data_IF_968791643941
#
_entry.id   IF_968791643941
#
_cell.length_a   1.000
_cell.length_b   1.000
_cell.length_c   1.000
_cell.angle_alpha   90.00
_cell.angle_beta   90.00
_cell.angle_gamma   90.00
#
_symmetry.space_group_name_H-M   'P 1'
#
loop_
_entity.id
_entity.type
_entity.pdbx_description
1 polymer ?
#
# COMPACT_ATOMS: atom_id res chain seq x y z
N UNK A 1 13.72 30.56 -2.39
CA UNK A 1 13.51 29.28 -1.39
C UNK A 1 13.81 28.28 -1.32
N UNK A 2 14.80 27.94 -0.38
CA UNK A 2 16.35 27.04 -0.47
C UNK A 2 15.67 26.41 0.92
N UNK A 3 15.60 25.26 0.91
CA UNK A 3 15.21 24.06 1.85
C UNK A 3 16.65 23.43 2.44
N UNK A 4 17.20 23.32 3.47
CA UNK A 4 18.61 23.20 3.84
C UNK A 4 18.67 22.18 4.88
N UNK A 5 19.25 21.03 3.98
CA UNK A 5 19.38 19.57 5.30
C UNK A 5 20.75 19.45 5.65
N UNK A 6 20.82 19.00 7.43
CA UNK A 6 21.51 18.92 8.30
C UNK A 6 22.80 18.05 7.56
N UNK A 7 24.00 18.27 7.93
CA UNK A 7 25.37 17.66 7.61
C UNK A 7 24.92 16.05 7.83
N UNK A 8 25.62 15.59 7.26
CA UNK A 8 25.94 13.79 7.24
C UNK A 8 25.93 13.17 6.12
N UNK A 9 27.10 12.56 5.55
CA UNK A 9 27.17 11.70 4.88
C UNK A 9 26.90 10.20 4.72
N UNK A 10 25.48 9.72 4.88
CA UNK A 10 25.39 8.02 4.69
C UNK A 10 23.96 8.00 3.66
N UNK A 11 24.63 7.82 2.05
CA UNK A 11 23.68 7.43 0.89
C UNK A 11 22.35 7.71 1.25
N UNK A 12 22.02 9.10 1.32
CA UNK A 12 20.71 9.89 1.98
C UNK A 12 19.91 9.74 0.38
N UNK A 13 18.99 8.63 0.53
CA UNK A 13 17.96 9.09 -1.11
C UNK A 13 16.51 10.26 -0.64
N UNK A 14 17.64 11.04 -0.14
CA UNK A 14 16.91 12.31 -0.07
C UNK A 14 17.90 13.61 -0.43
N UNK A 15 17.71 14.74 -0.92
CA UNK A 15 18.22 16.00 -1.71
C UNK A 15 17.01 17.08 -1.91
N UNK A 16 18.09 18.44 -1.64
CA UNK A 16 17.25 19.11 -1.65
C UNK A 16 17.71 19.86 -3.27
N UNK A 17 16.61 20.28 -3.95
CA UNK A 17 17.36 20.95 -5.40
C UNK A 17 17.63 22.51 -5.01
N UNK A 18 18.00 23.18 -6.48
CA UNK A 18 18.46 24.62 -6.42
C UNK A 18 17.46 25.44 -6.04
N UNK A 19 16.18 25.29 -6.67
CA UNK A 19 15.29 25.57 -6.68
C UNK A 19 14.19 25.18 -5.36
N UNK A 20 14.54 25.11 -4.38
CA UNK A 20 13.79 24.47 -3.03
C UNK A 20 13.03 23.13 -3.02
N UNK A 21 13.53 22.22 -3.84
CA UNK A 21 12.18 21.21 -3.97
C UNK A 21 12.93 20.13 -3.18
N UNK A 22 12.24 19.59 -2.25
CA UNK A 22 12.76 17.92 -1.85
C UNK A 22 12.72 16.69 -2.32
N UNK A 23 13.82 15.94 -3.45
CA UNK A 23 13.21 15.26 -4.02
C UNK A 23 13.75 13.80 -3.24
N UNK A 24 13.13 12.79 -3.51
CA UNK A 24 13.34 11.28 -3.12
C UNK A 24 13.53 10.53 -4.45
N UNK A 25 14.53 9.75 -3.58
CA UNK A 25 15.40 9.03 -5.18
C UNK A 25 14.91 7.59 -4.85
N UNK A 26 14.85 6.74 -6.21
CA UNK A 26 14.62 5.33 -6.10
C UNK A 26 15.64 4.57 -4.91
N UNK A 27 15.38 4.02 -4.70
CA UNK A 27 15.74 2.90 -3.48
C UNK A 27 15.15 1.41 -3.26
N UNK A 28 16.62 0.61 -3.37
CA UNK A 28 15.54 -1.32 -3.07
C UNK A 28 15.75 -1.38 -1.54
N UNK A 29 14.84 -2.57 -0.91
CA UNK A 29 14.58 -2.80 0.48
C UNK A 29 16.12 -2.33 1.36
N UNK A 30 17.19 -2.66 0.70
CA UNK A 30 18.38 -2.64 1.67
C UNK A 30 18.79 -1.48 1.82
N UNK A 31 18.05 -0.23 1.19
CA UNK A 31 18.26 0.92 1.45
C UNK A 31 17.30 1.54 2.44
N UNK A 32 16.37 0.94 2.92
CA UNK A 32 14.99 1.89 3.64
C UNK A 32 15.47 2.15 4.71
N UNK A 33 15.48 3.09 5.08
CA UNK A 33 15.95 4.49 6.16
C UNK A 33 14.28 4.72 6.72
N UNK A 34 14.33 4.62 7.96
CA UNK A 34 12.90 4.90 8.26
C UNK A 34 12.45 6.33 8.52
N UNK A 35 14.13 7.19 9.55
CA UNK A 35 14.30 8.61 9.41
C UNK A 35 14.40 9.44 7.89
N UNK A 36 14.11 8.75 6.86
CA UNK A 36 14.46 9.35 5.87
C UNK A 36 12.50 8.98 4.57
N UNK A 37 12.22 7.60 5.38
CA UNK A 37 11.39 7.25 3.97
C UNK A 37 9.70 6.87 4.85
N UNK A 38 9.57 7.22 6.31
CA UNK A 38 8.91 7.27 7.27
C UNK A 38 8.78 8.41 8.09
N UNK A 39 8.91 9.49 7.82
CA UNK A 39 9.25 10.93 8.36
C UNK A 39 8.41 11.95 8.32
N UNK A 40 8.18 12.80 9.15
CA UNK A 40 7.39 14.08 8.67
C UNK A 40 8.32 15.45 8.73
N UNK A 41 8.13 16.53 7.72
CA UNK A 41 9.25 16.93 6.81
C UNK A 41 8.56 18.44 7.03
N UNK A 42 9.09 19.07 7.42
CA UNK A 42 8.43 21.02 6.85
C UNK A 42 9.70 21.76 5.90
N UNK A 43 9.19 22.07 4.99
CA UNK A 43 9.64 23.81 4.39
C UNK A 43 10.26 24.64 5.30
N UNK A 44 10.93 25.42 5.76
CA UNK A 44 11.86 26.72 6.26
C UNK A 44 12.19 27.53 5.31
N UNK A 45 11.42 28.67 4.93
CA UNK A 45 11.48 29.99 4.33
C UNK A 45 12.50 30.93 5.37
N UNK A 46 13.70 31.23 4.93
CA UNK A 46 14.58 32.18 5.78
C UNK A 46 14.82 33.48 5.10
N UNK A 47 14.48 34.88 5.77
CA UNK A 47 15.22 35.95 5.55
C UNK A 47 16.02 36.44 6.59
N UNK A 48 16.70 37.83 6.25
CA UNK A 48 17.16 38.61 7.26
C UNK A 48 15.97 39.13 8.36
N UNK A 49 15.17 39.07 8.38
CA UNK A 49 13.76 39.30 8.84
C UNK A 49 13.35 38.04 10.08
N UNK A 50 13.67 37.27 9.51
CA UNK A 50 12.81 36.40 10.36
C UNK A 50 13.20 34.65 9.53
N UNK A 51 12.21 33.75 9.98
CA UNK A 51 12.27 32.55 9.39
C UNK A 51 10.56 31.89 9.90
N UNK A 52 10.05 31.52 8.81
CA UNK A 52 8.78 30.93 8.91
C UNK A 52 8.77 29.27 8.48
N UNK A 53 7.57 28.46 8.88
CA UNK A 53 7.81 26.87 8.81
C UNK A 53 6.62 26.54 8.10
N UNK A 54 6.31 25.82 7.09
CA UNK A 54 5.58 25.29 6.46
C UNK A 54 5.08 24.24 7.22
N UNK A 55 3.39 23.72 6.85
CA UNK A 55 2.76 22.62 7.54
C UNK A 55 3.68 21.48 7.98
N UNK A 56 3.47 20.59 8.58
CA UNK A 56 3.90 19.27 8.25
C UNK A 56 3.35 18.57 7.44
N UNK A 57 4.57 17.83 6.56
CA UNK A 57 4.18 16.61 5.40
C UNK A 57 4.79 15.53 5.57
N UNK A 58 3.91 14.44 5.95
CA UNK A 58 4.02 12.65 6.24
C UNK A 58 4.66 11.96 4.77
N UNK A 59 5.91 12.38 4.75
CA UNK A 59 6.20 10.99 3.81
C UNK A 59 6.59 9.48 4.48
N UNK A 60 5.59 8.63 3.67
CA UNK A 60 5.51 7.12 3.39
C UNK A 60 6.14 6.22 2.29
N UNK A 61 7.31 5.93 2.13
CA UNK A 61 8.07 5.09 1.02
C UNK A 61 7.64 4.14 1.35
N UNK A 62 7.25 3.48 0.09
CA UNK A 62 7.31 2.11 0.21
C UNK A 62 7.68 0.95 -0.53
N UNK A 63 8.15 -0.20 0.08
CA UNK A 63 8.94 -1.12 -0.74
C UNK A 63 8.08 -2.17 -1.30
N UNK A 64 8.44 -2.17 -2.44
CA UNK A 64 7.57 -3.40 -2.84
C UNK A 64 8.19 -4.93 -2.53
N UNK A 65 7.74 -5.63 -1.96
CA UNK A 65 8.08 -7.05 -1.79
C UNK A 65 6.95 -7.84 -2.00
N UNK A 66 7.34 -8.99 -2.47
CA UNK A 66 6.51 -10.63 -2.69
C UNK A 66 5.01 -10.57 -1.15
N UNK A 67 4.53 -10.61 -1.79
CA UNK A 67 3.07 -10.66 -0.79
C UNK A 67 2.72 -12.05 -1.12
N UNK A 68 1.57 -13.15 0.12
CA UNK A 68 1.49 -14.17 -0.69
C UNK A 68 -0.35 -13.63 -0.39
N UNK A 69 -1.15 -13.88 -1.20
CA UNK A 69 -2.71 -13.86 -1.04
C UNK A 69 -3.35 -15.38 -1.24
N UNK A 70 -3.99 -15.51 0.33
CA UNK A 70 -4.50 -16.23 0.64
C UNK A 70 -5.76 -16.27 0.78
N UNK A 71 -6.71 -17.48 0.12
CA UNK A 71 -7.89 -18.43 -0.08
C UNK A 71 -8.00 -19.20 0.47
N UNK A 72 -9.08 -19.30 1.54
CA UNK A 72 -9.11 -20.67 2.34
C UNK A 72 -10.64 -21.26 1.56
N UNK A 73 -10.74 -22.49 1.65
CA UNK A 73 -11.66 -23.26 0.89
C UNK A 73 -12.65 -23.33 1.99
N UNK A 74 -14.04 -23.06 1.23
CA UNK A 74 -15.43 -22.89 2.06
C UNK A 74 -16.26 -24.30 1.79
N UNK A 75 -17.16 -24.82 3.06
CA UNK A 75 -17.51 -26.11 2.61
C UNK A 75 -19.41 -25.20 2.80
N UNK A 76 -19.71 -25.32 2.19
CA UNK A 76 -21.35 -25.07 2.64
C UNK A 76 -22.39 -26.37 2.35
N UNK A 77 -23.88 -25.97 2.54
CA UNK A 77 -25.05 -27.22 2.29
C UNK A 77 -24.91 -26.60 1.26
N UNK A 78 -25.49 -27.49 0.33
CA UNK A 78 -26.36 -26.80 -1.02
C UNK A 78 -27.73 -26.39 -0.70
N UNK A 79 -27.78 -24.80 -1.26
CA UNK A 79 -28.61 -24.22 -1.07
C UNK A 79 -28.46 -22.70 -0.01
N UNK A 80 -27.00 -23.19 0.65
CA UNK A 80 -26.89 -21.60 1.24
C UNK A 80 -26.13 -20.83 0.64
N UNK A 81 -25.51 -19.77 0.88
CA UNK A 81 -24.45 -19.02 0.78
C UNK A 81 -23.20 -19.22 0.76
N UNK A 82 -22.25 -19.93 0.03
CA UNK A 82 -20.94 -19.53 0.64
C UNK A 82 -19.87 -18.60 0.40
N UNK A 83 -19.13 -18.17 1.56
CA UNK A 83 -18.49 -16.81 1.54
C UNK A 83 -17.28 -17.04 1.62
N UNK A 84 -16.35 -16.29 0.55
CA UNK A 84 -14.73 -16.16 0.42
C UNK A 84 -14.39 -15.13 0.79
N UNK A 85 -13.04 -15.29 1.72
CA UNK A 85 -12.13 -14.26 2.09
C UNK A 85 -10.86 -14.23 1.20
N UNK A 86 -10.72 -13.05 0.70
CA UNK A 86 -9.40 -12.85 -0.19
C UNK A 86 -8.24 -12.46 1.06
N UNK A 87 -7.37 -12.96 1.43
CA UNK A 87 -6.52 -12.37 2.71
C UNK A 87 -5.20 -11.75 2.34
N UNK A 88 -4.47 -10.79 2.07
CA UNK A 88 -3.53 -9.87 2.00
C UNK A 88 -2.63 -10.38 2.52
N UNK A 89 -1.30 -10.79 2.85
CA UNK A 89 -0.38 -10.84 4.05
C UNK A 89 0.18 -9.63 4.04
N UNK A 90 0.69 -9.41 5.47
CA UNK A 90 1.93 -8.28 5.82
C UNK A 90 1.35 -7.12 5.60
N UNK A 91 2.37 -6.06 5.23
CA UNK A 91 2.39 -4.51 4.88
C UNK A 91 1.34 -4.74 3.65
N UNK A 92 1.39 -5.40 2.48
CA UNK A 92 0.89 -5.03 1.35
C UNK A 92 -0.73 -4.98 1.74
N UNK A 93 -1.28 -5.27 2.52
CA UNK A 93 -2.62 -5.34 3.08
C UNK A 93 -3.01 -3.95 3.18
N UNK A 94 -2.48 -3.04 3.49
CA UNK A 94 -2.53 -1.22 3.72
C UNK A 94 -2.54 -0.78 1.99
N UNK A 95 -2.06 -1.30 1.28
CA UNK A 95 -1.53 -1.22 -0.23
C UNK A 95 -2.17 -1.77 -0.67
N UNK A 96 -2.96 -2.45 -1.25
CA UNK A 96 -4.32 -3.23 -2.14
C UNK A 96 -5.23 -2.48 -1.81
N UNK A 97 -5.59 -2.08 -3.23
CA UNK A 97 -6.79 -1.02 -3.47
C UNK A 97 -7.90 -1.81 -4.01
N UNK A 98 -7.13 -2.76 -4.65
CA UNK A 98 -8.36 -3.84 -5.96
C UNK A 98 -8.28 -4.72 -5.83
N UNK A 99 -9.24 -5.46 -6.15
CA UNK A 99 -9.21 -6.85 -6.22
C UNK A 99 -10.63 -7.48 -7.01
N UNK A 100 -10.11 -8.90 -8.12
CA UNK A 100 -11.59 -9.22 -8.92
C UNK A 100 -11.78 -10.11 -8.30
N UNK A 101 -12.96 -10.99 -8.03
CA UNK A 101 -12.84 -12.15 -8.28
C UNK A 101 -13.62 -13.36 -9.68
N UNK A 102 -12.56 -13.82 -9.77
CA UNK A 102 -12.92 -14.75 -10.49
C UNK A 102 -13.05 -16.01 -10.81
N UNK A 103 -13.74 -16.94 -11.28
CA UNK A 103 -14.24 -18.35 -11.65
C UNK A 103 -13.81 -18.91 -13.04
N UNK A 104 -13.12 -19.74 -13.16
CA UNK A 104 -12.15 -20.16 -14.69
C UNK A 104 -12.31 -19.13 -15.34
N UNK A 105 -11.34 -18.09 -14.90
CA UNK A 105 -10.85 -17.07 -15.81
C UNK A 105 -11.71 -15.93 -15.89
N UNK A 106 -12.86 -16.02 -15.62
CA UNK A 106 -14.30 -15.17 -16.18
C UNK A 106 -14.81 -14.48 -14.62
N UNK A 107 -15.24 -13.12 -14.57
CA UNK A 107 -15.43 -12.23 -13.46
C UNK A 107 -16.91 -12.63 -13.23
N UNK A 108 -16.58 -12.53 -11.65
CA UNK A 108 -17.82 -13.13 -11.03
C UNK A 108 -19.21 -11.59 -11.32
N UNK A 109 -19.96 -12.12 -11.35
CA UNK A 109 -20.91 -11.23 -11.65
C UNK A 109 -21.81 -10.82 -10.46
N UNK A 110 -21.53 -10.10 -9.85
CA UNK A 110 -22.35 -9.14 -8.23
C UNK A 110 -21.70 -9.06 -7.23
N UNK A 111 -20.16 -8.69 -7.32
CA UNK A 111 -19.59 -8.32 -6.66
C UNK A 111 -19.09 -7.03 -6.04
N UNK A 112 -19.46 -6.79 -5.03
CA UNK A 112 -19.42 -5.26 -4.41
C UNK A 112 -17.59 -5.46 -3.98
N UNK A 113 -17.10 -5.02 -4.93
CA UNK A 113 -15.38 -4.08 -4.54
C UNK A 113 -16.14 -3.61 -3.51
N UNK A 114 -15.60 -4.10 -2.40
CA UNK A 114 -15.50 -3.69 -0.85
C UNK A 114 -14.64 -3.76 -0.27
N UNK A 115 -13.37 -2.85 0.29
CA UNK A 115 -11.85 -2.92 0.65
C UNK A 115 -12.26 -3.56 2.22
N UNK A 116 -13.36 -4.59 2.95
CA UNK A 116 -12.96 -5.20 3.78
C UNK A 116 -13.56 -6.34 3.54
N UNK A 117 -12.32 -7.56 3.40
CA UNK A 117 -12.26 -9.08 3.16
C UNK A 117 -13.95 -9.17 2.66
N UNK A 118 -14.54 -8.91 0.84
CA UNK A 118 -15.46 -9.05 0.55
C UNK A 118 -15.97 -10.16 1.04
N UNK A 119 -17.05 -10.31 1.86
CA UNK A 119 -18.30 -11.44 1.87
C UNK A 119 -18.62 -11.50 0.72
N UNK A 120 -18.73 -12.49 -0.23
CA UNK A 120 -19.08 -12.75 -1.40
C UNK A 120 -20.28 -13.86 -0.67
N UNK A 121 -21.72 -13.90 -0.65
CA UNK A 121 -22.56 -14.57 -0.57
C UNK A 121 -22.72 -15.43 -2.50
N UNK A 122 -21.41 -16.62 -2.47
CA UNK A 122 -22.02 -17.29 -3.77
C UNK A 122 -23.14 -18.32 -3.69
N UNK A 123 -24.11 -18.15 -4.50
CA UNK A 123 -25.17 -19.20 -3.86
C UNK A 123 -24.42 -20.44 -5.29
N UNK A 124 -23.79 -21.32 -4.13
CA UNK A 124 -22.81 -22.61 -5.40
C UNK A 124 -24.41 -23.50 -5.35
N UNK A 125 -25.01 -23.79 -6.73
CA UNK A 125 -25.10 -24.92 -7.08
C UNK A 125 -24.28 -26.12 -6.55
N UNK A 126 -25.18 -27.77 -6.82
CA UNK A 126 -24.90 -28.54 -5.86
C UNK A 126 -23.48 -29.23 -6.41
N UNK A 127 -22.26 -29.00 -5.03
CA UNK A 127 -21.11 -29.15 -5.33
C UNK A 127 -19.86 -28.42 -5.80
N UNK A 128 -19.15 -27.79 -5.91
CA UNK A 128 -18.27 -27.17 -6.84
C UNK A 128 -17.13 -26.94 -5.64
N UNK A 129 -16.37 -28.32 -5.66
CA UNK A 129 -14.49 -27.74 -4.99
C UNK A 129 -13.96 -27.00 -5.86
N UNK A 130 -14.11 -25.37 -5.21
CA UNK A 130 -12.69 -24.95 -5.75
C UNK A 130 -11.74 -25.48 -5.33
N UNK A 131 -11.06 -26.62 -5.11
CA UNK A 131 -9.55 -27.01 -5.20
C UNK A 131 -9.08 -26.26 -6.18
N UNK A 132 -7.62 -25.18 -5.14
CA UNK A 132 -6.51 -24.84 -6.32
C UNK A 132 -6.71 -25.11 -7.58
N UNK A 133 -5.89 -23.92 -8.61
CA UNK A 133 -4.76 -23.89 -9.71
C UNK A 133 -3.41 -23.96 -8.93
#
# INVERSE_FOLDING_TARGET
MVCSAGDGTRHVHRRVTAAGSLLYLPFGSEAYRRDVHAAVVRCRAANAAGAVLSRDVTVRAVVTQPFAVRLADVTVTAGNAAVFQCRVGGSAASHVTDFSWLVGGRPVTGSRSALSSPRLPLQLGPLVKLTEL
#
